data_IF_737263599561
#
_entry.id   IF_737263599561
#
_cell.length_a   1.000
_cell.length_b   1.000
_cell.length_c   1.000
_cell.angle_alpha   90.00
_cell.angle_beta   90.00
_cell.angle_gamma   90.00
#
_symmetry.space_group_name_H-M   'P 1'
#
loop_
_entity.id
_entity.type
_entity.pdbx_description
1 polymer ?
#
# COMPACT_ATOMS: atom_id res chain seq x y z
N UNK A 1 2.19 16.38 30.05
CA UNK A 1 3.27 16.71 29.52
C UNK A 1 2.94 16.64 27.99
N UNK A 2 3.13 17.52 27.14
CA UNK A 2 3.07 17.07 25.99
C UNK A 2 4.53 16.74 25.31
N UNK A 3 4.24 15.58 24.28
CA UNK A 3 5.42 15.04 23.73
C UNK A 3 6.56 15.84 23.11
N UNK A 4 7.53 15.75 22.79
CA UNK A 4 8.50 16.80 21.80
C UNK A 4 8.21 16.81 20.22
N UNK A 5 7.27 15.64 19.74
CA UNK A 5 6.90 15.20 18.49
C UNK A 5 5.50 16.63 18.76
N UNK A 6 4.63 16.31 19.10
CA UNK A 6 3.32 17.30 19.39
C UNK A 6 3.68 18.63 19.47
N UNK A 7 5.01 19.06 20.40
CA UNK A 7 5.43 20.45 20.14
C UNK A 7 5.98 20.74 19.27
N UNK A 8 6.69 19.83 18.25
CA UNK A 8 6.99 19.89 16.66
C UNK A 8 5.98 20.44 16.27
N UNK A 9 4.76 20.06 15.51
CA UNK A 9 3.52 19.68 14.76
C UNK A 9 3.40 21.05 15.45
N UNK A 10 2.64 21.02 16.50
CA UNK A 10 1.79 22.62 17.13
C UNK A 10 3.10 23.92 16.00
N UNK A 11 4.23 23.85 15.98
CA UNK A 11 4.71 24.77 15.34
C UNK A 11 4.54 25.06 14.14
N UNK A 12 4.82 23.67 13.21
CA UNK A 12 4.74 23.73 11.92
C UNK A 12 3.58 23.87 11.58
N UNK A 13 2.59 23.42 12.06
CA UNK A 13 1.10 24.02 11.25
C UNK A 13 1.02 25.59 12.00
N UNK A 14 1.85 26.65 12.47
CA UNK A 14 1.79 27.84 12.79
C UNK A 14 2.24 28.50 11.02
N UNK A 15 3.01 27.89 10.97
CA UNK A 15 4.22 28.70 9.36
C UNK A 15 3.74 27.98 8.04
N UNK A 16 3.35 26.58 8.11
CA UNK A 16 2.33 26.59 6.67
C UNK A 16 1.12 26.04 7.14
N UNK A 17 -0.45 26.24 7.32
CA UNK A 17 -1.47 25.49 7.04
C UNK A 17 -0.80 24.19 6.79
N UNK A 18 0.30 23.28 6.87
CA UNK A 18 0.09 22.14 6.64
C UNK A 18 -1.15 21.15 6.78
N UNK A 19 -1.81 20.85 5.65
CA UNK A 19 -3.43 20.08 6.08
C UNK A 19 -2.61 18.99 6.82
N UNK A 20 -2.62 19.20 8.60
CA UNK A 20 -2.72 18.19 9.44
C UNK A 20 -4.12 16.98 9.48
N UNK A 21 -3.41 16.23 8.66
CA UNK A 21 -4.42 15.08 8.93
C UNK A 21 -4.94 14.98 10.12
N UNK A 22 -6.29 14.79 10.71
CA UNK A 22 -6.77 14.06 11.99
C UNK A 22 -6.33 12.64 12.29
N UNK A 23 -6.65 12.23 13.82
CA UNK A 23 -5.81 10.90 13.73
C UNK A 23 -6.86 9.97 13.10
N UNK A 24 -8.20 10.63 12.72
CA UNK A 24 -9.39 9.58 11.69
C UNK A 24 -8.62 9.04 10.53
N UNK A 25 -8.48 10.91 9.66
CA UNK A 25 -7.93 10.72 8.54
C UNK A 25 -6.85 9.89 8.08
N UNK A 26 -5.87 9.78 9.03
CA UNK A 26 -4.50 8.70 9.15
C UNK A 26 -4.87 7.42 8.91
N UNK A 27 -5.98 6.96 10.05
CA UNK A 27 -6.59 5.64 10.51
C UNK A 27 -7.26 5.31 9.24
N UNK A 28 -8.02 6.13 8.62
CA UNK A 28 -8.26 5.72 7.25
C UNK A 28 -7.74 5.55 6.22
N UNK A 29 -6.56 6.15 6.01
CA UNK A 29 -4.87 5.79 5.23
C UNK A 29 -4.71 5.00 5.47
N UNK A 30 -3.85 4.31 6.23
CA UNK A 30 -3.82 3.03 6.56
C UNK A 30 -4.48 2.04 6.78
N UNK A 31 -5.80 2.10 7.21
CA UNK A 31 -6.80 0.98 6.90
C UNK A 31 -6.52 0.45 5.50
N UNK A 32 -6.59 1.24 4.67
CA UNK A 32 -6.06 1.20 3.10
C UNK A 32 -5.01 0.88 2.63
N UNK A 33 -4.15 0.95 3.20
CA UNK A 33 -2.50 0.49 3.27
C UNK A 33 -2.47 -1.09 3.26
N UNK A 34 -3.22 -1.40 5.11
CA UNK A 34 -3.85 -2.87 5.64
C UNK A 34 -4.04 -3.16 4.71
N UNK A 35 -5.06 -2.83 3.70
CA UNK A 35 -5.99 -3.49 3.09
C UNK A 35 -5.46 -4.58 1.69
N UNK A 36 -4.82 -3.45 0.86
CA UNK A 36 -3.86 -3.41 0.15
C UNK A 36 -2.61 -4.55 0.37
N UNK A 37 -2.25 -4.45 1.58
CA UNK A 37 -0.71 -5.40 1.52
C UNK A 37 -1.47 -6.95 2.05
N UNK A 38 -2.27 -6.68 2.73
CA UNK A 38 -3.08 -8.04 2.28
C UNK A 38 -3.52 -8.74 0.90
N UNK A 39 -3.74 -7.99 0.49
CA UNK A 39 -4.28 -8.08 -0.98
C UNK A 39 -2.93 -8.75 -1.79
N UNK A 40 -2.02 -8.00 -1.66
CA UNK A 40 -0.65 -8.55 -2.25
C UNK A 40 -0.10 -9.66 -1.67
N UNK A 41 0.04 -10.07 -0.15
CA UNK A 41 0.03 -11.05 0.53
C UNK A 41 -0.11 -12.14 -0.24
N UNK A 42 -1.69 -12.29 -0.23
CA UNK A 42 -2.25 -13.11 -0.82
C UNK A 42 -2.19 -13.64 -2.14
N UNK A 43 -1.86 -12.52 -3.08
CA UNK A 43 -1.77 -12.79 -4.52
C UNK A 43 -0.45 -13.21 -4.74
N UNK A 44 0.53 -12.39 -4.23
CA UNK A 44 2.03 -13.46 -3.81
C UNK A 44 2.55 -14.94 -3.45
N UNK A 45 1.45 -15.50 -2.35
CA UNK A 45 1.58 -16.46 -1.79
C UNK A 45 0.94 -17.34 -2.81
N UNK A 46 -0.25 -17.02 -3.50
CA UNK A 46 -0.84 -17.83 -4.38
C UNK A 46 0.32 -18.36 -6.13
N UNK A 47 0.84 -17.22 -6.37
CA UNK A 47 1.51 -17.21 -7.30
C UNK A 47 3.20 -17.82 -7.32
N UNK A 48 3.58 -17.67 -6.19
CA UNK A 48 4.80 -17.92 -5.71
C UNK A 48 4.55 -19.72 -5.31
N UNK A 49 3.75 -20.11 -5.02
CA UNK A 49 3.12 -21.68 -5.27
C UNK A 49 3.28 -22.16 -6.38
N UNK A 50 2.29 -21.95 -6.79
CA UNK A 50 2.21 -22.17 -8.36
C UNK A 50 3.40 -21.62 -9.30
N UNK A 51 4.33 -20.76 -9.03
CA UNK A 51 6.08 -20.86 -10.13
C UNK A 51 6.57 -22.18 -9.44
N UNK A 52 6.38 -22.25 -8.14
CA UNK A 52 7.24 -23.52 -7.13
C UNK A 52 7.03 -25.01 -8.13
N UNK A 53 5.62 -24.75 -8.21
CA UNK A 53 5.30 -26.26 -8.76
C UNK A 53 5.59 -26.31 -10.44
N UNK A 54 5.60 -25.31 -10.84
CA UNK A 54 5.74 -25.27 -12.74
C UNK A 54 7.15 -25.40 -12.76
N UNK A 55 8.23 -24.89 -11.75
CA UNK A 55 9.62 -25.33 -11.69
C UNK A 55 10.15 -26.73 -11.00
N UNK A 56 9.30 -27.47 -10.28
CA UNK A 56 9.65 -28.55 -9.70
C UNK A 56 9.07 -29.84 -10.61
N UNK A 57 8.28 -29.15 -11.67
CA UNK A 57 7.57 -29.64 -12.81
C UNK A 57 8.21 -29.97 -14.03
N UNK A 58 9.47 -28.99 -14.00
CA UNK A 58 10.28 -28.45 -15.13
C UNK A 58 9.39 -27.84 -16.36
N UNK A 59 8.77 -27.37 -16.19
CA UNK A 59 7.97 -26.27 -16.94
C UNK A 59 8.13 -24.89 -16.59
N UNK A 60 9.19 -24.57 -17.40
CA UNK A 60 9.86 -23.30 -16.85
C UNK A 60 9.59 -22.41 -17.89
N UNK A 61 8.53 -22.41 -19.00
CA UNK A 61 8.16 -20.99 -19.24
C UNK A 61 7.26 -20.78 -19.18
N UNK A 62 6.39 -21.67 -18.38
CA UNK A 62 5.46 -21.09 -17.26
C UNK A 62 5.32 -20.50 -16.36
N UNK A 63 6.75 -21.31 -15.64
CA UNK A 63 7.19 -20.56 -14.09
C UNK A 63 7.36 -18.91 -14.45
N UNK A 64 8.10 -18.99 -15.95
CA UNK A 64 8.47 -17.07 -16.47
C UNK A 64 7.32 -16.56 -16.38
N UNK A 65 6.30 -17.06 -16.75
CA UNK A 65 5.11 -16.55 -17.33
C UNK A 65 4.31 -16.16 -15.98
N UNK A 66 4.62 -16.98 -15.19
CA UNK A 66 3.88 -16.75 -13.54
C UNK A 66 4.57 -15.79 -12.74
N UNK A 67 5.90 -15.58 -13.05
CA UNK A 67 6.52 -14.41 -12.25
C UNK A 67 6.36 -12.86 -13.02
N UNK A 68 6.06 -13.06 -14.52
CA UNK A 68 5.81 -11.80 -14.98
C UNK A 68 4.31 -11.21 -14.84
N UNK A 69 3.62 -12.57 -14.35
CA UNK A 69 2.21 -11.97 -14.07
C UNK A 69 2.10 -12.04 -12.48
N UNK A 70 2.98 -12.16 -12.03
CA UNK A 70 2.89 -11.89 -10.26
C UNK A 70 3.85 -10.43 -10.68
N UNK A 71 4.79 -9.75 -10.97
CA UNK A 71 5.13 -8.29 -10.84
C UNK A 71 4.15 -7.96 -11.20
N UNK A 72 3.43 -7.53 -12.53
CA UNK A 72 2.64 -6.77 -13.21
C UNK A 72 1.04 -6.79 -12.22
N UNK A 73 0.72 -7.96 -11.54
CA UNK A 73 -0.10 -8.16 -10.11
C UNK A 73 0.11 -6.68 -9.17
N UNK A 74 1.34 -7.62 -8.59
CA UNK A 74 1.68 -6.39 -7.54
C UNK A 74 1.82 -4.99 -7.50
N UNK A 75 2.30 -4.30 -9.21
CA UNK A 75 2.50 -2.93 -9.05
C UNK A 75 0.96 -2.53 -10.06
N UNK A 76 0.12 -3.24 -9.86
CA UNK A 76 -1.45 -2.93 -10.13
C UNK A 76 -1.86 -2.74 -9.17
N UNK A 77 -1.52 -3.65 -7.92
CA UNK A 77 -2.03 -3.66 -6.34
C UNK A 77 -1.26 -2.28 -5.82
N UNK A 78 -0.26 -2.26 -6.10
CA UNK A 78 0.71 -0.76 -5.49
C UNK A 78 -0.44 0.52 -6.01
N UNK A 79 -0.29 0.87 -7.44
CA UNK A 79 -0.60 1.90 -8.09
C UNK A 79 -1.93 1.63 -7.78
N UNK A 80 -3.30 0.96 -7.41
CA UNK A 80 -4.60 1.07 -6.98
C UNK A 80 -4.65 1.57 -5.44
N UNK A 81 -3.30 0.97 -4.58
CA UNK A 81 -3.15 1.35 -3.26
C UNK A 81 -3.16 3.15 -3.38
N UNK A 82 -2.42 3.39 -4.21
CA UNK A 82 -1.91 4.80 -4.34
C UNK A 82 -3.32 5.96 -4.53
N UNK A 83 -3.57 5.52 -5.53
CA UNK A 83 -4.94 6.07 -6.45
C UNK A 83 -5.91 6.32 -5.48
N UNK A 84 -6.37 5.22 -4.50
CA UNK A 84 -7.59 5.12 -3.16
C UNK A 84 -6.91 5.92 -2.68
N UNK A 85 -5.27 5.92 -1.84
CA UNK A 85 -5.29 6.71 -1.11
C UNK A 85 -5.34 8.60 -1.48
N UNK A 86 -5.33 8.63 -2.86
CA UNK A 86 -4.93 10.02 -3.02
C UNK A 86 -6.32 10.57 -2.87
N UNK A 87 -7.84 9.65 -3.54
CA UNK A 87 -8.80 10.19 -4.28
C UNK A 87 -9.57 10.18 -2.26
N UNK A 88 -9.17 9.34 -1.41
CA UNK A 88 -9.20 9.50 -0.21
C UNK A 88 -8.95 10.91 0.55
N UNK A 89 -7.68 11.36 0.13
CA UNK A 89 -6.90 12.39 0.72
C UNK A 89 -7.53 13.83 -0.02
N UNK A 90 -7.89 13.27 -0.84
CA UNK A 90 -8.89 14.45 -1.68
C UNK A 90 -10.48 14.85 -0.79
N UNK A 91 -10.80 14.14 -0.35
CA UNK A 91 -11.96 14.59 0.26
C UNK A 91 -11.22 14.83 1.67
N UNK A 92 -10.55 14.83 2.24
CA UNK A 92 -10.47 15.38 3.60
C UNK A 92 -10.34 16.71 3.80
N UNK A 93 -10.55 17.84 2.69
CA UNK A 93 -10.54 19.00 2.99
C UNK A 93 -11.59 19.94 2.01
N UNK A 94 -12.75 18.89 1.61
CA UNK A 94 -14.06 19.46 1.49
C UNK A 94 -14.98 19.66 2.71
#
# INVERSE_FOLDING_TARGET
>A
MKSAYELAMERLEKSAPSVTLTDEQKAQIADVDSSYRAKMAEKELFLKEQIQKARGGGEWGEAETLEKQLAVEVRRLQQDCEEKKEKLRSTFGR
#
